data_IF_843227825939
#
_entry.id   IF_843227825939
#
_cell.length_a   1.000
_cell.length_b   1.000
_cell.length_c   1.000
_cell.angle_alpha   90.00
_cell.angle_beta   90.00
_cell.angle_gamma   90.00
#
_symmetry.space_group_name_H-M   'P 1'
#
loop_
_entity.id
_entity.type
_entity.pdbx_description
1 polymer ?
#
# COMPACT_ATOMS: atom_id res chain seq x y z
N UNK A 1 -7.97 15.61 -6.12
CA UNK A 1 -7.08 14.30 -5.19
C UNK A 1 -7.71 13.42 -6.30
N UNK A 2 -6.56 12.14 -6.36
CA UNK A 2 -7.05 11.01 -7.12
C UNK A 2 -7.68 9.95 -6.32
N UNK A 3 -9.04 9.24 -6.33
CA UNK A 3 -9.21 8.12 -5.36
C UNK A 3 -8.57 7.55 -6.00
N UNK A 4 -8.08 6.48 -4.96
CA UNK A 4 -7.55 4.97 -5.25
C UNK A 4 -8.78 4.43 -4.54
N UNK A 5 -8.86 2.85 -5.21
CA UNK A 5 -9.39 2.01 -4.51
C UNK A 5 -8.52 1.04 -3.97
N UNK A 6 -8.48 1.09 -2.59
CA UNK A 6 -7.05 0.63 -1.71
C UNK A 6 -7.51 -0.82 -1.06
N UNK A 7 -7.01 -1.53 -1.17
CA UNK A 7 -7.06 -3.26 -0.64
C UNK A 7 -6.36 -3.45 0.97
N UNK A 8 -6.92 -3.28 1.80
CA UNK A 8 -6.54 -3.40 3.17
C UNK A 8 -6.03 -4.82 3.67
N UNK A 9 -4.72 -4.62 4.19
CA UNK A 9 -4.56 -6.21 5.18
C UNK A 9 -5.21 -6.68 6.07
N UNK A 10 -4.97 -7.95 5.70
CA UNK A 10 -6.13 -9.02 7.40
C UNK A 10 -5.46 -8.79 8.70
N UNK A 11 -4.05 -8.06 8.59
CA UNK A 11 -3.34 -7.73 9.69
C UNK A 11 -3.25 -6.68 10.51
N UNK A 12 -4.48 -5.33 9.66
CA UNK A 12 -4.63 -4.21 10.42
C UNK A 12 -5.15 -4.79 12.24
N UNK A 13 -5.83 -5.98 12.80
CA UNK A 13 -6.00 -6.14 13.55
C UNK A 13 -5.10 -6.12 14.75
N UNK A 14 -3.94 -6.59 14.58
CA UNK A 14 -2.64 -6.88 15.15
C UNK A 14 -2.07 -5.60 15.29
N UNK A 15 -2.18 -4.80 16.46
CA UNK A 15 -1.15 -3.54 16.99
C UNK A 15 -0.73 -2.85 16.16
N UNK A 16 -1.83 -1.97 15.23
CA UNK A 16 -1.91 -1.05 13.93
C UNK A 16 -1.15 -1.65 12.94
N UNK A 17 -0.60 -2.26 12.55
CA UNK A 17 -0.04 -3.19 11.36
C UNK A 17 -0.34 -2.64 10.38
N UNK A 18 -1.58 -1.70 9.37
CA UNK A 18 -2.06 -1.77 8.38
C UNK A 18 -1.48 -1.55 7.55
N UNK A 19 -1.02 -2.39 6.51
CA UNK A 19 -0.74 -2.05 5.36
C UNK A 19 -2.26 -2.21 4.40
N UNK A 20 -1.73 -1.34 3.23
CA UNK A 20 -3.23 -0.66 2.40
C UNK A 20 -2.07 -0.92 0.97
N UNK A 21 -2.83 -1.41 -0.07
CA UNK A 21 -2.33 -1.75 -1.18
C UNK A 21 -3.27 -1.23 -2.46
N UNK A 22 -2.79 -0.63 -3.39
CA UNK A 22 -3.77 -0.44 -4.60
C UNK A 22 -2.39 -0.47 -6.35
N UNK A 23 -3.12 -0.68 -7.31
CA UNK A 23 -2.56 -0.09 -8.56
C UNK A 23 -3.65 1.55 -9.26
N UNK A 24 -2.21 2.14 -9.21
CA UNK A 24 -3.16 3.29 -9.89
C UNK A 24 -2.90 3.26 -11.56
N UNK A 25 -3.77 4.19 -11.92
CA UNK A 25 -3.79 4.00 -13.48
C UNK A 25 -2.75 3.90 -14.18
N UNK A 26 -1.69 4.24 -13.76
CA UNK A 26 -0.77 4.25 -14.37
C UNK A 26 0.44 3.00 -14.13
N UNK A 27 -0.70 2.05 -13.61
CA UNK A 27 0.07 0.51 -13.79
C UNK A 27 1.24 0.38 -12.46
N UNK A 28 1.25 1.26 -11.79
CA UNK A 28 2.14 1.29 -10.49
C UNK A 28 1.83 0.63 -9.21
N UNK A 29 2.04 -0.02 -8.27
CA UNK A 29 1.90 -0.44 -6.94
C UNK A 29 2.24 0.64 -6.25
N UNK A 30 0.90 1.36 -5.26
CA UNK A 30 1.15 1.81 -4.35
C UNK A 30 1.22 0.81 -3.18
N UNK A 31 1.64 1.40 -1.98
CA UNK A 31 1.52 0.62 -0.49
C UNK A 31 1.55 2.02 0.43
N UNK A 32 0.70 1.97 1.29
CA UNK A 32 0.80 3.01 2.65
C UNK A 32 0.22 2.21 3.30
N UNK A 33 0.83 3.16 4.56
CA UNK A 33 0.41 2.70 5.94
C UNK A 33 -1.56 2.85 6.26
N UNK A 34 -1.84 3.59 5.36
CA UNK A 34 -3.26 3.87 5.60
C UNK A 34 -4.15 3.94 3.96
N UNK A 35 -5.44 3.87 4.42
CA UNK A 35 -6.29 3.70 2.51
C UNK A 35 -6.89 5.09 1.81
N UNK A 36 -6.89 6.43 3.06
CA UNK A 36 -6.77 7.49 2.38
C UNK A 36 -6.05 8.63 2.15
N UNK A 37 -6.36 9.24 1.24
CA UNK A 37 -5.61 10.62 1.42
C UNK A 37 -5.92 11.79 1.66
N UNK A 38 -6.19 12.39 2.47
CA UNK A 38 -6.59 13.82 2.74
C UNK A 38 -7.85 13.91 3.51
N UNK A 39 -7.66 13.58 5.11
CA UNK A 39 -7.95 14.55 5.61
C UNK A 39 -8.08 15.80 5.82
N UNK A 40 -8.85 16.53 6.10
CA UNK A 40 -8.00 17.90 6.43
C UNK A 40 -7.40 18.01 7.45
N UNK A 41 -6.19 18.30 7.44
CA UNK A 41 -5.58 18.27 9.10
C UNK A 41 -4.24 17.07 9.09
N UNK A 42 -4.40 16.50 7.88
CA UNK A 42 -3.46 15.32 7.46
C UNK A 42 -1.96 15.56 7.27
N UNK A 43 -0.73 15.55 7.83
CA UNK A 43 0.46 16.01 7.25
C UNK A 43 0.97 15.52 5.85
N UNK A 44 -0.30 14.64 5.53
CA UNK A 44 0.60 13.46 4.00
C UNK A 44 0.94 12.32 4.70
N UNK A 45 0.35 10.93 4.33
CA UNK A 45 1.10 9.74 4.55
C UNK A 45 2.11 9.72 3.49
N UNK A 46 2.89 8.72 3.91
CA UNK A 46 4.04 8.10 3.11
C UNK A 46 3.23 6.97 2.04
N UNK A 47 3.38 7.30 0.94
CA UNK A 47 3.15 6.42 -0.48
C UNK A 47 4.25 5.72 -0.91
N UNK A 48 4.55 4.69 -0.51
CA UNK A 48 5.62 4.37 -1.26
C UNK A 48 5.12 3.58 -2.52
N UNK A 49 5.96 4.15 -3.44
CA UNK A 49 5.62 3.85 -5.36
C UNK A 49 6.77 2.78 -6.01
N UNK A 50 6.22 2.35 -6.46
CA UNK A 50 7.26 0.62 -6.99
C UNK A 50 6.40 0.13 -8.08
N UNK A 51 6.93 -0.42 -9.16
CA UNK A 51 6.89 -1.29 -10.40
C UNK A 51 5.89 -2.22 -9.80
N UNK A 52 4.95 -2.95 -11.21
CA UNK A 52 4.44 -4.56 -10.53
C UNK A 52 5.36 -5.51 -10.52
N UNK A 53 6.27 -5.32 -11.40
CA UNK A 53 7.28 -6.24 -11.20
C UNK A 53 8.66 -6.20 -10.17
N UNK A 54 8.86 -5.03 -9.37
CA UNK A 54 9.60 -4.75 -8.42
C UNK A 54 8.85 -5.42 -7.22
N UNK A 55 7.44 -5.10 -7.17
CA UNK A 55 6.28 -5.70 -6.25
C UNK A 55 6.18 -7.21 -6.33
N UNK A 56 6.10 -7.56 -7.07
CA UNK A 56 6.02 -9.03 -7.49
C UNK A 56 6.97 -10.08 -6.61
N UNK A 57 8.32 -9.46 -7.11
CA UNK A 57 10.08 -10.07 -6.92
C UNK A 57 9.96 -10.29 -5.45
N UNK A 58 9.54 -8.57 -4.94
CA UNK A 58 9.48 -9.03 -3.01
C UNK A 58 8.39 -10.07 -2.80
N UNK A 59 7.17 -10.05 -3.09
CA UNK A 59 6.12 -10.60 -2.58
C UNK A 59 6.57 -12.47 -2.48
N UNK A 60 7.34 -12.70 -3.53
CA UNK A 60 7.88 -14.03 -4.17
C UNK A 60 8.70 -14.16 -3.10
N UNK A 61 10.12 -13.10 -2.93
CA UNK A 61 11.50 -13.23 -1.67
C UNK A 61 10.65 -13.53 -0.57
N UNK A 62 9.69 -12.47 -0.13
CA UNK A 62 9.24 -12.77 1.31
C UNK A 62 8.42 -14.01 1.40
N UNK A 63 7.47 -14.38 0.49
CA UNK A 63 7.04 -16.09 0.85
C UNK A 63 8.08 -17.23 0.81
N UNK A 64 9.37 -17.18 0.14
CA UNK A 64 10.42 -18.20 0.42
C UNK A 64 10.73 -18.46 1.56
N UNK A 65 11.35 -16.78 2.14
CA UNK A 65 11.86 -16.97 3.85
C UNK A 65 10.81 -16.55 4.66
N UNK A 66 9.44 -16.91 4.45
CA UNK A 66 8.48 -17.52 5.21
C UNK A 66 8.40 -18.83 5.55
#
# INVERSE_FOLDING_TARGET
MTHHDWYRSSYCAEGNSCVYVTVAPDGRVLVAERGDPGEPGDPGHRVLRTSAAAWTALVAEVRTRS
#
